data_IF_966613530367
#
_entry.id   IF_966613530367
#
_cell.length_a   1.000
_cell.length_b   1.000
_cell.length_c   1.000
_cell.angle_alpha   90.00
_cell.angle_beta   90.00
_cell.angle_gamma   90.00
#
_symmetry.space_group_name_H-M   'P 1'
#
loop_
_entity.id
_entity.type
_entity.pdbx_description
1 polymer ?
#
# COMPACT_ATOMS: atom_id res chain seq x y z
N UNK A 1 -69.66 46.27 -4.90
CA UNK A 1 -69.01 45.01 -5.74
C UNK A 1 -68.27 44.98 -7.11
N UNK A 2 -67.47 45.45 -7.16
CA UNK A 2 -66.18 45.71 -8.44
C UNK A 2 -65.19 45.33 -7.87
N UNK A 3 -64.48 44.54 -8.42
CA UNK A 3 -63.33 43.79 -7.98
C UNK A 3 -62.64 44.19 -9.54
N UNK A 4 -61.99 45.00 -9.81
CA UNK A 4 -60.98 45.41 -10.53
C UNK A 4 -59.97 44.97 -10.99
N UNK A 5 -60.74 44.24 -12.44
CA UNK A 5 -59.29 43.35 -12.89
C UNK A 5 -58.52 43.81 -14.04
N UNK A 6 -57.20 43.91 -13.37
CA UNK A 6 -56.44 44.50 -14.06
C UNK A 6 -56.23 44.07 -15.27
N UNK A 7 -56.15 44.27 -16.61
CA UNK A 7 -55.63 43.49 -17.52
C UNK A 7 -54.56 43.10 -17.56
N UNK A 8 -54.23 41.89 -18.04
CA UNK A 8 -52.97 41.33 -18.63
C UNK A 8 -52.62 41.40 -19.38
N UNK A 9 -52.21 42.57 -20.02
CA UNK A 9 -51.41 43.15 -21.21
C UNK A 9 -50.47 41.75 -21.74
N UNK A 10 -51.37 41.02 -22.22
CA UNK A 10 -50.32 39.97 -23.28
C UNK A 10 -49.37 41.24 -23.91
N UNK A 11 -47.64 40.42 -23.72
CA UNK A 11 -46.92 41.78 -25.11
C UNK A 11 -47.97 41.39 -26.32
N UNK A 12 -47.48 41.96 -26.88
CA UNK A 12 -48.00 41.67 -28.46
C UNK A 12 -46.77 40.27 -29.19
N UNK A 13 -48.17 39.76 -29.91
CA UNK A 13 -47.43 38.26 -30.54
C UNK A 13 -46.35 38.46 -31.54
N UNK A 14 -44.83 38.54 -31.27
CA UNK A 14 -43.48 38.77 -32.18
C UNK A 14 -44.13 38.31 -33.63
N UNK A 15 -43.80 38.81 -34.54
CA UNK A 15 -44.24 39.48 -36.12
C UNK A 15 -43.62 38.13 -36.20
N UNK A 16 -42.75 37.11 -35.61
CA UNK A 16 -41.60 36.29 -36.13
C UNK A 16 -42.10 34.85 -35.71
N UNK A 17 -42.75 33.91 -37.07
CA UNK A 17 -43.36 32.82 -36.66
C UNK A 17 -42.80 32.14 -35.80
N UNK A 18 -41.59 31.70 -35.63
CA UNK A 18 -40.65 30.85 -35.11
C UNK A 18 -39.91 31.31 -33.79
N UNK A 19 -40.26 32.42 -33.42
CA UNK A 19 -39.84 33.21 -32.18
C UNK A 19 -40.13 31.77 -30.80
N UNK A 20 -40.90 31.48 -30.86
CA UNK A 20 -40.89 30.05 -30.14
C UNK A 20 -40.12 28.88 -30.25
N UNK A 21 -39.62 28.81 -31.35
CA UNK A 21 -38.49 27.87 -31.47
C UNK A 21 -37.18 28.53 -31.34
N UNK A 22 -36.98 29.66 -31.21
CA UNK A 22 -35.84 30.00 -31.20
C UNK A 22 -35.30 30.31 -29.61
N UNK A 23 -34.14 29.97 -28.88
CA UNK A 23 -33.98 30.35 -27.87
C UNK A 23 -33.64 31.49 -27.35
N UNK A 24 -34.31 31.85 -26.09
CA UNK A 24 -33.97 33.15 -25.90
C UNK A 24 -32.08 33.45 -25.63
N UNK A 25 -31.52 34.23 -26.49
CA UNK A 25 -30.60 33.90 -26.15
C UNK A 25 -29.94 35.07 -25.29
N UNK A 26 -30.80 35.83 -24.52
CA UNK A 26 -30.66 36.74 -23.10
C UNK A 26 -30.33 35.36 -22.24
N UNK A 27 -31.42 34.79 -22.03
CA UNK A 27 -31.44 33.16 -21.01
C UNK A 27 -30.21 32.57 -21.19
N UNK A 28 -30.48 32.26 -22.38
CA UNK A 28 -28.71 31.15 -22.92
C UNK A 28 -27.48 32.28 -21.92
N UNK A 29 -27.32 33.75 -22.15
CA UNK A 29 -26.24 33.76 -21.84
C UNK A 29 -26.22 34.01 -20.33
N UNK A 30 -27.34 34.36 -19.51
CA UNK A 30 -27.63 34.24 -18.24
C UNK A 30 -27.27 32.82 -17.50
N UNK A 31 -27.63 31.69 -18.31
CA UNK A 31 -27.37 30.34 -17.79
C UNK A 31 -25.95 30.21 -17.67
N UNK A 32 -24.77 30.66 -19.01
CA UNK A 32 -23.70 30.31 -19.50
C UNK A 32 -22.92 31.00 -18.24
N UNK A 33 -22.96 32.53 -18.11
CA UNK A 33 -22.62 33.48 -16.94
C UNK A 33 -23.22 32.46 -15.72
N UNK A 34 -24.15 32.02 -15.43
CA UNK A 34 -24.10 31.14 -13.93
C UNK A 34 -23.74 29.89 -13.55
N UNK A 35 -23.49 29.34 -14.88
CA UNK A 35 -22.53 28.18 -14.74
C UNK A 35 -20.74 28.26 -14.70
N UNK A 36 -20.66 29.62 -15.48
CA UNK A 36 -19.39 30.12 -15.09
C UNK A 36 -18.96 30.07 -13.96
N UNK A 37 -19.48 31.42 -13.51
CA UNK A 37 -19.61 31.89 -11.53
C UNK A 37 -19.44 30.61 -11.03
N UNK A 38 -20.58 29.36 -10.89
CA UNK A 38 -20.58 28.32 -10.17
C UNK A 38 -19.44 27.69 -10.63
N UNK A 39 -18.46 27.01 -11.48
CA UNK A 39 -17.19 26.29 -11.77
C UNK A 39 -16.64 27.48 -11.04
N UNK A 40 -16.23 28.44 -11.01
CA UNK A 40 -15.32 29.44 -10.42
C UNK A 40 -14.88 29.23 -8.90
N UNK A 41 -16.82 29.46 -8.43
CA UNK A 41 -16.47 29.27 -7.05
C UNK A 41 -16.53 27.83 -6.79
N UNK A 42 -16.60 26.90 -7.48
CA UNK A 42 -15.99 25.99 -7.21
C UNK A 42 -14.77 25.06 -6.96
N UNK A 43 -13.69 25.95 -8.10
CA UNK A 43 -12.71 25.66 -7.50
C UNK A 43 -11.58 26.80 -7.10
N UNK A 44 -12.16 27.76 -6.43
CA UNK A 44 -11.83 28.76 -5.20
C UNK A 44 -12.11 28.03 -3.91
N UNK A 45 -13.32 27.62 -4.11
CA UNK A 45 -13.79 26.58 -2.94
C UNK A 45 -12.36 25.82 -2.44
N UNK A 46 -12.36 24.52 -4.08
CA UNK A 46 -10.88 23.88 -3.91
C UNK A 46 -10.17 23.99 -3.67
N UNK A 47 -9.53 25.08 -3.92
CA UNK A 47 -7.82 25.81 -3.43
C UNK A 47 -8.40 26.02 -2.24
N UNK A 48 -9.09 26.64 -1.82
CA UNK A 48 -9.21 27.16 -0.23
C UNK A 48 -9.05 26.03 0.18
N UNK A 49 -9.85 24.74 0.11
CA UNK A 49 -9.81 23.93 1.20
C UNK A 49 -8.50 22.73 0.97
N UNK A 50 -8.06 22.98 -0.19
CA UNK A 50 -6.38 22.50 -0.44
C UNK A 50 -5.61 22.63 0.53
N UNK A 51 -5.56 24.16 0.53
CA UNK A 51 -4.63 25.13 1.18
C UNK A 51 -4.42 24.92 2.82
N UNK A 52 -5.63 24.72 3.16
CA UNK A 52 -6.39 24.12 4.46
C UNK A 52 -5.50 22.45 4.73
N UNK A 53 -5.65 21.43 4.05
CA UNK A 53 -5.02 20.24 4.41
C UNK A 53 -4.08 20.10 3.94
N UNK A 54 -3.28 20.92 3.11
CA UNK A 54 -1.74 21.08 2.52
C UNK A 54 -0.89 20.77 3.40
N UNK A 55 -0.24 19.49 3.91
CA UNK A 55 0.37 19.59 4.41
C UNK A 55 2.13 20.07 4.17
N UNK A 56 2.27 20.80 4.78
CA UNK A 56 3.59 21.45 4.14
C UNK A 56 4.95 20.60 4.83
N UNK A 57 5.10 19.88 6.01
CA UNK A 57 6.38 19.70 6.29
C UNK A 57 6.82 18.40 5.36
N UNK A 58 7.57 18.90 4.51
CA UNK A 58 7.72 17.55 3.38
C UNK A 58 8.15 16.34 4.47
N UNK A 59 9.12 16.12 5.58
CA UNK A 59 9.36 14.67 6.14
C UNK A 59 8.07 14.11 6.65
N UNK A 60 6.62 14.75 7.39
CA UNK A 60 5.24 14.27 7.43
C UNK A 60 5.20 13.68 6.12
N UNK A 61 4.88 14.43 5.14
CA UNK A 61 4.53 13.92 3.71
C UNK A 61 5.12 12.54 2.82
N UNK A 62 6.62 12.77 3.04
CA UNK A 62 7.41 11.49 2.83
C UNK A 62 6.88 10.27 3.86
N UNK A 63 6.73 10.06 5.16
CA UNK A 63 6.58 9.41 6.27
C UNK A 63 4.92 8.97 5.56
N UNK A 64 4.37 9.99 5.23
CA UNK A 64 2.53 9.52 5.09
C UNK A 64 2.76 8.56 3.88
N UNK A 65 3.79 8.78 3.07
CA UNK A 65 3.76 8.16 1.67
C UNK A 65 4.34 6.84 1.85
N UNK A 66 5.69 6.71 2.59
CA UNK A 66 6.23 5.23 3.22
C UNK A 66 5.31 4.54 3.77
N UNK A 67 3.70 5.30 4.56
CA UNK A 67 2.80 4.34 5.28
C UNK A 67 2.45 4.04 4.34
N UNK A 68 1.88 4.90 3.52
CA UNK A 68 0.58 3.89 2.50
C UNK A 68 1.41 2.93 1.40
N UNK A 69 2.54 3.72 1.28
CA UNK A 69 3.36 2.56 0.19
C UNK A 69 3.24 1.21 1.04
N UNK A 70 4.04 1.37 2.49
CA UNK A 70 3.99 -0.02 2.62
C UNK A 70 3.01 -0.92 3.02
N UNK A 71 1.61 0.10 3.35
CA UNK A 71 0.40 -0.66 3.40
C UNK A 71 -0.13 -1.23 2.13
N UNK A 72 0.02 -1.07 1.55
CA UNK A 72 -0.29 -1.20 0.15
C UNK A 72 0.11 -2.62 -0.12
N UNK A 73 1.90 -2.73 0.17
CA UNK A 73 2.64 -3.59 -0.10
C UNK A 73 2.12 -5.17 0.82
N UNK A 74 2.12 -4.63 2.19
CA UNK A 74 1.78 -5.72 2.88
C UNK A 74 0.49 -6.22 3.00
N UNK A 75 -0.82 -5.24 2.80
CA UNK A 75 -2.22 -6.21 2.48
C UNK A 75 -1.95 -7.11 1.24
N UNK A 76 -1.41 -6.90 -0.28
CA UNK A 76 -1.11 -7.70 -0.48
C UNK A 76 -0.61 -8.89 -0.46
N UNK A 77 0.16 -8.54 0.24
CA UNK A 77 1.34 -9.87 0.57
C UNK A 77 0.77 -10.55 1.67
N UNK A 78 0.73 -9.94 2.74
CA UNK A 78 0.14 -10.87 3.77
C UNK A 78 -1.35 -11.47 3.47
N UNK A 79 -2.34 -11.14 2.84
CA UNK A 79 -3.37 -11.63 2.56
C UNK A 79 -3.81 -12.84 1.40
N UNK A 80 -2.27 -12.66 0.69
CA UNK A 80 -1.98 -13.67 0.09
C UNK A 80 -1.33 -15.14 0.75
N UNK A 81 -0.32 -14.68 1.66
CA UNK A 81 -0.15 -16.09 2.59
C UNK A 81 -1.53 -16.03 3.13
N UNK A 82 -2.33 -15.73 3.82
CA UNK A 82 -3.64 -15.81 4.50
C UNK A 82 -4.41 -16.41 3.70
N UNK A 83 -4.48 -16.71 2.44
CA UNK A 83 -5.07 -17.24 1.40
C UNK A 83 -4.63 -18.55 1.35
N UNK A 84 -3.45 -19.00 1.07
CA UNK A 84 -2.30 -20.15 1.24
C UNK A 84 -2.49 -21.11 2.58
N UNK A 85 -2.71 -20.04 3.32
CA UNK A 85 -2.59 -20.81 4.58
C UNK A 85 -4.19 -21.49 5.20
N UNK A 86 -4.96 -20.55 5.27
CA UNK A 86 -6.16 -20.98 5.73
C UNK A 86 -6.88 -21.43 4.74
N UNK A 87 -6.67 -21.67 3.12
CA UNK A 87 -7.03 -22.33 2.26
C UNK A 87 -6.52 -23.52 2.35
N UNK A 88 -5.61 -24.29 2.90
CA UNK A 88 -4.47 -25.88 3.07
C UNK A 88 -3.94 -25.73 2.04
N UNK A 89 -3.80 -24.96 1.18
CA UNK A 89 -3.15 -24.48 -0.48
C UNK A 89 -4.16 -24.85 -1.79
N UNK A 90 -5.62 -24.64 -1.35
CA UNK A 90 -6.28 -25.23 -2.29
C UNK A 90 -7.05 -23.84 -3.01
N UNK A 91 -6.76 -22.15 -2.02
CA UNK A 91 -7.17 -20.87 -2.64
C UNK A 91 -5.74 -20.61 -3.15
N UNK A 92 -4.33 -21.17 -3.52
CA UNK A 92 -3.18 -20.32 -3.50
C UNK A 92 -2.25 -21.40 -3.25
N UNK A 93 -1.12 -20.80 -3.81
CA UNK A 93 0.36 -21.64 -3.39
C UNK A 93 1.53 -20.84 -3.01
N UNK A 94 2.77 -21.52 -3.19
CA UNK A 94 3.77 -20.44 -3.06
C UNK A 94 3.70 -19.35 -4.05
N UNK A 95 3.90 -19.88 -4.96
CA UNK A 95 3.58 -18.96 -6.54
C UNK A 95 2.93 -17.65 -6.12
N UNK A 96 2.01 -17.74 -5.96
CA UNK A 96 1.04 -16.72 -5.48
C UNK A 96 1.41 -15.77 -4.90
N UNK A 97 1.84 -16.66 -3.65
CA UNK A 97 2.30 -15.29 -2.49
C UNK A 97 3.75 -14.63 -2.87
N UNK A 98 4.46 -14.80 -3.88
CA UNK A 98 5.68 -14.71 -4.53
C UNK A 98 4.87 -13.22 -5.58
N UNK A 99 3.88 -13.71 -6.34
CA UNK A 99 2.79 -12.75 -7.36
C UNK A 99 2.37 -12.19 -6.05
N UNK A 100 1.82 -12.10 -5.51
CA UNK A 100 1.11 -10.77 -4.20
C UNK A 100 2.17 -9.91 -4.24
N UNK A 101 3.51 -10.16 -3.43
CA UNK A 101 4.30 -9.79 -2.53
C UNK A 101 4.70 -8.94 -4.22
N UNK A 102 5.32 -9.21 -5.18
CA UNK A 102 5.40 -8.13 -6.60
C UNK A 102 4.49 -7.52 -6.92
N UNK A 103 3.81 -7.57 -6.75
CA UNK A 103 2.24 -6.56 -6.92
C UNK A 103 2.05 -6.10 -5.68
N UNK A 104 2.63 -5.95 -5.24
CA UNK A 104 1.88 -5.54 -3.63
C UNK A 104 3.09 -4.13 -3.69
N UNK A 105 4.55 -4.30 -4.15
CA UNK A 105 5.79 -3.54 -4.24
C UNK A 105 5.85 -2.83 -5.28
N UNK A 106 5.28 -3.28 -6.86
CA UNK A 106 4.42 -2.36 -7.63
C UNK A 106 3.50 -1.30 -7.45
N UNK A 107 2.55 -1.70 -6.79
CA UNK A 107 1.66 -0.81 -6.49
C UNK A 107 1.92 0.37 -5.36
N UNK A 108 3.03 -0.24 -4.45
CA UNK A 108 3.18 0.58 -3.12
C UNK A 108 4.18 1.52 -3.87
N UNK A 109 5.42 1.55 -4.61
CA UNK A 109 5.90 2.11 -5.33
C UNK A 109 5.22 3.25 -6.65
N UNK A 110 4.11 3.20 -7.19
CA UNK A 110 3.38 3.86 -7.64
C UNK A 110 2.38 5.15 -6.63
N UNK A 111 2.52 4.56 -5.68
CA UNK A 111 1.58 5.07 -4.85
C UNK A 111 2.36 6.17 -3.61
N UNK A 112 3.91 5.83 -3.86
CA UNK A 112 4.96 6.67 -2.82
C UNK A 112 5.87 7.13 -3.68
N UNK A 113 6.20 6.64 -4.88
CA UNK A 113 7.59 7.37 -5.30
C UNK A 113 8.00 8.36 -5.73
N UNK A 114 6.43 9.26 -5.95
CA UNK A 114 6.46 10.35 -6.77
C UNK A 114 6.76 11.87 -5.27
N UNK A 115 7.00 10.99 -4.08
CA UNK A 115 7.11 11.83 -2.88
C UNK A 115 8.24 11.35 -1.89
N UNK A 116 8.53 10.01 -1.55
CA UNK A 116 8.93 9.43 -0.76
C UNK A 116 10.31 9.06 -1.82
N UNK A 117 10.31 8.79 -2.37
CA UNK A 117 11.16 7.29 -3.37
C UNK A 117 10.85 6.34 -3.23
N UNK A 118 10.10 6.24 -2.75
CA UNK A 118 9.00 4.61 -2.03
C UNK A 118 9.91 3.44 -1.81
N UNK A 119 11.08 4.03 -0.58
CA UNK A 119 12.21 2.65 -0.15
C UNK A 119 11.10 1.69 0.32
N UNK A 120 9.77 1.95 1.41
CA UNK A 120 9.04 0.72 1.77
C UNK A 120 9.25 0.12 2.55
N UNK A 121 10.95 -0.07 3.03
CA UNK A 121 11.57 -0.82 3.69
C UNK A 121 13.06 -0.16 4.30
N UNK A 122 13.17 -0.72 5.29
CA UNK A 122 14.40 0.08 6.30
C UNK A 122 15.52 -0.13 6.27
N UNK A 123 16.10 -1.29 5.14
CA UNK A 123 16.81 -1.89 5.19
C UNK A 123 17.29 -0.68 3.89
N UNK A 124 16.04 -0.40 2.65
CA UNK A 124 16.73 0.21 1.90
C UNK A 124 17.06 1.91 2.27
N UNK A 125 15.85 2.16 2.97
CA UNK A 125 15.95 3.22 3.41
C UNK A 125 17.65 3.70 4.09
N UNK A 126 18.35 2.83 5.39
CA UNK A 126 19.43 2.84 5.87
C UNK A 126 20.58 3.04 4.43
N UNK A 127 20.45 1.90 3.68
CA UNK A 127 21.37 1.99 2.33
C UNK A 127 21.17 3.08 1.63
N UNK A 128 20.15 3.74 1.43
CA UNK A 128 20.25 5.05 0.80
C UNK A 128 20.81 6.55 1.71
N UNK A 129 20.70 6.14 2.73
CA UNK A 129 21.28 7.16 4.00
C UNK A 129 22.78 6.99 4.03
N UNK A 130 23.56 5.87 3.69
CA UNK A 130 25.06 5.50 3.83
C UNK A 130 25.45 5.70 2.56
N UNK A 131 24.43 5.64 0.85
CA UNK A 131 24.86 6.30 -0.09
C UNK A 131 24.63 7.68 -0.34
N UNK A 132 24.56 8.37 0.78
CA UNK A 132 24.69 10.12 0.27
C UNK A 132 23.24 10.60 0.15
N UNK A 133 22.26 9.81 -0.13
CA UNK A 133 21.21 10.15 -0.93
C UNK A 133 19.81 10.90 -0.27
N UNK A 134 19.94 10.14 1.37
CA UNK A 134 19.04 10.78 2.31
C UNK A 134 19.64 11.01 3.62
N UNK A 135 19.26 12.21 4.15
CA UNK A 135 19.44 12.32 5.82
C UNK A 135 19.42 10.97 6.44
N UNK A 136 20.05 10.92 7.77
CA UNK A 136 20.06 10.32 9.15
C UNK A 136 18.90 10.53 9.90
N UNK A 137 18.06 12.05 9.52
CA UNK A 137 16.98 12.46 9.98
C UNK A 137 15.68 12.09 9.09
N UNK A 138 15.98 11.81 8.22
CA UNK A 138 14.85 11.51 7.51
C UNK A 138 14.60 9.71 7.43
N UNK A 139 15.80 9.24 7.57
CA UNK A 139 15.76 7.69 7.97
C UNK A 139 14.43 6.97 9.05
N UNK A 140 14.57 8.10 9.88
CA UNK A 140 13.49 7.86 10.99
C UNK A 140 12.62 8.66 10.61
N UNK A 141 11.86 9.17 9.93
CA UNK A 141 10.89 9.67 9.39
C UNK A 141 10.32 8.32 8.80
N UNK A 142 11.35 7.92 7.80
CA UNK A 142 11.07 6.38 6.79
C UNK A 142 10.45 5.69 7.66
N UNK A 143 11.49 4.99 8.66
CA UNK A 143 10.83 4.14 9.67
C UNK A 143 9.79 3.81 10.06
N UNK A 144 9.31 5.29 11.07
CA UNK A 144 8.37 5.02 11.57
C UNK A 144 7.01 5.30 10.44
N UNK A 145 7.37 5.90 9.57
CA UNK A 145 5.76 5.64 8.07
C UNK A 145 5.89 4.02 8.01
N UNK A 146 6.48 3.01 7.65
CA UNK A 146 6.70 2.14 7.70
C UNK A 146 6.37 1.00 8.22
N UNK A 147 6.89 1.62 9.41
CA UNK A 147 6.50 0.53 10.61
C UNK A 147 4.74 0.73 10.95
N UNK A 148 4.43 2.16 10.45
CA UNK A 148 3.09 1.71 10.85
C UNK A 148 2.10 1.42 9.77
N UNK A 149 2.75 1.88 8.78
CA UNK A 149 2.09 0.97 7.54
C UNK A 149 1.86 -0.51 7.53
N UNK A 150 2.57 -1.13 7.89
CA UNK A 150 2.86 -2.98 7.72
C UNK A 150 2.02 -3.17 9.02
N UNK A 151 2.06 -2.37 10.33
CA UNK A 151 1.20 -2.76 11.78
C UNK A 151 -0.14 -2.71 11.58
N UNK A 152 -1.04 -1.51 10.49
CA UNK A 152 -2.02 -1.36 10.05
C UNK A 152 -2.37 -2.46 9.32
N UNK A 153 -1.66 -2.82 8.10
CA UNK A 153 -1.89 -3.60 7.21
C UNK A 153 -1.97 -4.67 7.96
N UNK A 154 -1.52 -5.47 9.02
CA UNK A 154 -1.02 -6.66 9.71
C UNK A 154 -3.00 -6.84 10.29
N UNK A 155 -2.87 -5.38 11.06
CA UNK A 155 -4.55 -5.61 11.72
C UNK A 155 -5.41 -5.63 10.77
N UNK A 156 -5.30 -4.64 9.51
CA UNK A 156 -6.62 -5.16 8.46
C UNK A 156 -6.54 -6.33 7.70
N UNK A 157 -5.61 -6.90 7.42
CA UNK A 157 -5.55 -8.63 7.31
C UNK A 157 -6.40 -9.42 8.33
N UNK A 158 -5.88 -8.93 9.59
CA UNK A 158 -6.10 -9.83 10.31
C UNK A 158 -7.92 -9.55 10.62
N UNK A 159 -8.55 -8.58 10.48
CA UNK A 159 -10.23 -8.67 10.74
C UNK A 159 -10.28 -8.75 9.36
N UNK A 160 -9.89 -8.67 8.56
CA UNK A 160 -10.05 -9.15 6.73
C UNK A 160 -10.55 -11.07 7.04
N UNK A 161 -9.80 -11.36 7.93
CA UNK A 161 -9.78 -13.07 7.78
C UNK A 161 -10.11 -13.53 9.01
N UNK A 162 -10.64 -13.09 10.09
CA UNK A 162 -11.06 -13.30 11.45
C UNK A 162 -11.75 -14.23 11.24
N UNK A 163 -12.67 -14.38 11.11
CA UNK A 163 -13.89 -15.68 10.86
C UNK A 163 -12.66 -16.67 10.21
N UNK A 164 -12.24 -16.74 9.03
CA UNK A 164 -11.17 -18.17 8.65
C UNK A 164 -10.16 -18.05 9.54
N UNK A 165 -9.93 -17.13 10.01
CA UNK A 165 -8.66 -17.31 11.65
C UNK A 165 -9.20 -17.92 12.50
N UNK A 166 -9.98 -17.87 12.98
CA UNK A 166 -10.84 -18.49 13.78
C UNK A 166 -11.16 -20.09 13.78
N UNK A 167 -12.00 -20.21 12.68
CA UNK A 167 -11.87 -21.79 12.18
C UNK A 167 -11.17 -22.32 11.65
N UNK A 168 -10.24 -21.60 11.63
CA UNK A 168 -8.87 -22.67 10.86
C UNK A 168 -7.82 -22.96 12.26
N UNK A 169 -7.78 -22.08 13.08
CA UNK A 169 -7.34 -22.38 14.62
C UNK A 169 -7.80 -22.64 15.44
N UNK A 170 -9.20 -23.21 14.73
CA UNK A 170 -10.21 -23.62 16.46
C UNK A 170 -10.09 -22.12 17.74
N UNK A 171 -9.94 -21.18 17.18
CA UNK A 171 -9.57 -19.62 18.49
C UNK A 171 -8.14 -20.33 18.88
N UNK A 172 -7.38 -21.06 18.54
CA UNK A 172 -6.27 -20.81 19.30
C UNK A 172 -4.91 -20.23 18.58
N UNK A 173 -4.82 -19.20 19.04
CA UNK A 173 -3.64 -17.94 17.94
C UNK A 173 -1.99 -18.79 18.39
N UNK A 174 -1.86 -19.90 17.18
CA UNK A 174 -0.28 -19.90 17.77
C UNK A 174 0.73 -20.02 16.75
N UNK A 175 2.44 -19.50 17.00
CA UNK A 175 3.17 -19.38 16.33
C UNK A 175 3.74 -20.92 15.49
N UNK A 176 3.47 -22.28 16.34
CA UNK A 176 3.95 -23.35 15.22
C UNK A 176 2.84 -24.41 15.89
N UNK A 177 2.99 -25.63 15.16
CA UNK A 177 1.90 -26.36 14.92
C UNK A 177 1.32 -26.96 14.16
N UNK A 178 0.16 -27.68 13.97
CA UNK A 178 -0.41 -27.54 12.50
C UNK A 178 -1.65 -27.02 12.17
N UNK A 179 -1.97 -26.17 13.32
CA UNK A 179 -3.02 -25.13 12.96
C UNK A 179 -2.20 -23.87 12.96
N UNK A 180 -1.17 -23.03 12.86
CA UNK A 180 -0.53 -22.71 13.62
C UNK A 180 -0.64 -21.29 12.39
N UNK A 181 -1.16 -19.87 12.51
CA UNK A 181 -1.46 -18.63 11.94
C UNK A 181 -0.33 -17.76 11.79
N UNK A 182 0.52 -17.67 12.31
CA UNK A 182 1.23 -16.61 12.75
C UNK A 182 2.34 -16.18 11.35
N UNK A 183 2.39 -17.21 10.81
CA UNK A 183 3.42 -17.54 9.61
C UNK A 183 2.70 -16.41 8.56
N UNK A 184 1.25 -15.93 8.96
CA UNK A 184 0.29 -15.15 8.09
C UNK A 184 1.03 -13.81 7.88
N UNK A 185 1.27 -13.69 9.06
CA UNK A 185 1.87 -12.51 9.26
C UNK A 185 3.49 -11.72 9.21
N UNK A 186 4.26 -12.34 9.85
CA UNK A 186 5.61 -12.61 10.21
C UNK A 186 6.32 -13.96 9.63
N UNK A 187 8.10 -13.70 8.90
CA UNK A 187 8.38 -15.22 8.66
C UNK A 187 8.89 -15.97 9.86
N UNK A 188 8.82 -17.20 9.91
CA UNK A 188 9.47 -17.82 10.80
C UNK A 188 10.51 -19.30 9.43
N UNK A 189 11.50 -19.33 10.32
CA UNK A 189 12.41 -19.79 9.46
C UNK A 189 12.03 -21.40 9.21
N UNK A 190 12.52 -22.20 7.86
CA UNK A 190 12.14 -23.73 8.02
C UNK A 190 12.88 -24.57 9.03
N UNK A 191 12.21 -25.62 9.79
CA UNK A 191 12.45 -26.44 10.73
C UNK A 191 13.85 -26.90 10.75
N UNK A 192 14.30 -27.21 9.60
CA UNK A 192 15.53 -27.37 9.19
C UNK A 192 16.71 -26.43 9.32
N UNK A 193 16.46 -24.93 9.62
CA UNK A 193 17.32 -24.22 9.07
C UNK A 193 17.91 -23.56 10.19
N UNK A 194 19.37 -23.27 10.60
CA UNK A 194 19.81 -22.47 11.84
C UNK A 194 19.91 -21.19 11.44
N UNK A 195 20.11 -20.35 12.84
CA UNK A 195 20.15 -19.37 12.96
C UNK A 195 21.55 -18.74 12.15
N UNK A 196 22.24 -19.51 11.56
CA UNK A 196 23.38 -18.89 11.02
C UNK A 196 23.07 -18.81 9.66
N UNK A 197 22.84 -20.07 9.36
CA UNK A 197 21.89 -19.87 8.00
C UNK A 197 20.75 -19.05 7.32
N UNK A 198 19.89 -18.71 8.49
CA UNK A 198 19.00 -17.90 8.23
C UNK A 198 19.67 -16.77 7.76
N UNK A 199 20.28 -16.29 9.28
CA UNK A 199 21.22 -14.99 8.51
C UNK A 199 21.51 -14.91 7.55
N UNK A 200 22.33 -15.95 6.89
CA UNK A 200 23.22 -16.02 5.55
C UNK A 200 22.16 -15.75 4.35
N UNK A 201 20.71 -16.69 4.74
CA UNK A 201 19.73 -16.47 3.45
C UNK A 201 19.05 -15.08 2.98
N UNK A 202 18.99 -14.67 4.94
CA UNK A 202 18.09 -13.22 4.52
C UNK A 202 19.20 -12.21 4.03
N UNK A 203 20.66 -11.98 4.59
CA UNK A 203 21.58 -11.10 4.13
C UNK A 203 21.89 -11.20 2.55
N UNK A 204 22.09 -12.37 2.12
CA UNK A 204 22.57 -12.53 0.67
C UNK A 204 21.07 -11.98 -0.17
N UNK A 205 20.21 -12.80 0.55
CA UNK A 205 18.49 -11.94 -0.25
C UNK A 205 18.64 -10.64 -0.42
N UNK A 206 19.01 -10.08 0.58
CA UNK A 206 18.28 -8.16 0.77
C UNK A 206 20.20 -7.50 0.07
N UNK A 207 20.84 -8.18 -0.07
CA UNK A 207 21.77 -7.80 -0.78
C UNK A 207 21.37 -7.65 -2.26
N UNK A 208 21.69 -8.32 -2.99
CA UNK A 208 20.37 -9.06 -3.94
C UNK A 208 19.08 -8.32 -4.18
N UNK A 209 18.71 -7.48 -3.71
CA UNK A 209 17.20 -6.54 -3.50
C UNK A 209 18.20 -5.54 -3.82
N UNK A 210 18.86 -5.11 -3.25
CA UNK A 210 19.93 -3.95 -2.90
C UNK A 210 20.35 -3.85 -4.31
N UNK A 211 21.00 -4.30 -4.66
CA UNK A 211 21.80 -4.61 -6.08
C UNK A 211 20.78 -4.58 -7.25
N UNK A 212 19.78 -5.21 -7.11
CA UNK A 212 18.85 -5.10 -8.32
C UNK A 212 17.98 -3.97 -8.35
N UNK A 213 17.45 -3.09 -7.28
CA UNK A 213 17.48 -2.09 -6.85
C UNK A 213 18.29 -0.74 -7.54
N UNK A 214 19.42 -0.61 -7.51
CA UNK A 214 20.59 0.27 -7.92
C UNK A 214 20.43 0.12 -9.19
N UNK A 215 20.41 -1.10 -9.78
CA UNK A 215 20.83 -1.96 -11.19
C UNK A 215 19.31 -1.27 -12.05
N UNK A 216 18.37 -1.12 -11.68
CA UNK A 216 17.21 -0.61 -12.33
C UNK A 216 17.27 0.78 -11.82
N UNK A 217 17.72 1.83 -11.12
CA UNK A 217 17.50 3.06 -10.92
C UNK A 217 18.90 3.73 -11.34
N UNK A 218 19.95 3.05 -11.66
CA UNK A 218 21.30 3.85 -11.97
C UNK A 218 21.27 4.22 -13.13
N UNK A 219 21.02 6.03 -13.57
CA UNK A 219 20.67 6.99 -14.40
C UNK A 219 21.84 6.85 -15.37
N UNK A 220 23.50 6.73 -14.28
CA UNK A 220 24.31 6.29 -14.93
C UNK A 220 24.87 5.03 -15.85
N UNK A 221 24.15 4.36 -15.79
CA UNK A 221 24.20 2.78 -16.11
C UNK A 221 22.89 3.18 -17.13
N UNK A 222 22.64 1.35 -17.58
CA UNK A 222 21.41 0.78 -18.11
C UNK A 222 20.55 1.18 -17.12
N UNK A 223 20.07 2.19 -16.57
CA UNK A 223 18.78 2.40 -16.07
C UNK A 223 17.18 1.74 -17.07
N UNK A 224 16.48 1.29 -16.26
CA UNK A 224 15.09 0.98 -16.88
C UNK A 224 14.46 2.39 -16.93
N UNK A 225 13.77 2.52 -18.05
CA UNK A 225 12.72 3.94 -18.57
C UNK A 225 11.93 3.90 -16.92
N UNK A 226 11.63 5.48 -16.28
CA UNK A 226 11.09 5.96 -15.53
C UNK A 226 10.12 5.02 -15.34
N UNK A 227 8.92 5.12 -16.15
CA UNK A 227 7.41 4.05 -15.79
C UNK A 227 7.41 2.97 -15.41
N UNK A 228 8.36 2.30 -15.67
CA UNK A 228 8.79 0.58 -15.76
C UNK A 228 9.62 0.60 -14.65
N UNK A 229 10.57 1.97 -13.86
CA UNK A 229 11.06 0.73 -12.49
C UNK A 229 10.46 0.49 -11.77
N UNK A 230 8.68 0.18 -10.98
CA UNK A 230 8.00 0.19 -9.99
C UNK A 230 7.75 -1.19 -10.40
N UNK A 231 7.61 -1.83 -11.78
CA UNK A 231 6.92 -2.96 -12.67
C UNK A 231 7.92 -3.82 -11.92
N UNK A 232 9.80 -3.65 -12.38
CA UNK A 232 10.96 -4.55 -12.59
C UNK A 232 11.41 -4.25 -10.73
N UNK A 233 10.93 -3.55 -10.27
CA UNK A 233 11.30 -3.97 -9.12
C UNK A 233 10.16 -4.78 -8.29
N UNK A 234 9.14 -4.85 -8.63
CA UNK A 234 8.09 -5.30 -8.12
C UNK A 234 8.77 -7.21 -8.68
N UNK A 235 8.76 -7.55 -10.10
CA UNK A 235 9.91 -8.10 -10.65
C UNK A 235 10.90 -9.03 -9.91
N UNK A 236 11.81 -7.89 -9.11
CA UNK A 236 12.78 -8.35 -8.85
C UNK A 236 12.48 -8.75 -7.56
N UNK A 237 11.51 -8.59 -6.30
CA UNK A 237 10.94 -8.78 -5.43
C UNK A 237 10.42 -10.55 -5.76
N UNK A 238 9.50 -10.55 -6.49
CA UNK A 238 8.85 -11.74 -7.05
C UNK A 238 9.99 -13.00 -7.06
N UNK A 239 11.22 -12.62 -8.18
CA UNK A 239 12.61 -13.67 -8.68
C UNK A 239 13.03 -13.92 -7.06
N UNK A 240 13.37 -12.97 -6.07
CA UNK A 240 13.58 -13.28 -4.71
C UNK A 240 12.85 -14.43 -3.87
N UNK A 241 11.43 -14.22 -4.19
CA UNK A 241 10.50 -15.28 -3.52
C UNK A 241 10.80 -16.55 -3.93
N UNK A 242 10.72 -16.45 -5.27
CA UNK A 242 10.83 -17.56 -6.22
C UNK A 242 12.31 -18.66 -5.75
N UNK A 243 13.41 -17.62 -5.72
CA UNK A 243 14.79 -18.02 -6.00
C UNK A 243 15.39 -18.28 -4.73
N UNK A 244 15.12 -17.64 -3.68
CA UNK A 244 15.68 -17.34 -2.45
C UNK A 244 14.65 -17.48 -0.91
N UNK A 245 13.59 -18.08 -1.50
CA UNK A 245 12.22 -17.91 -0.25
C UNK A 245 12.16 -18.96 0.64
N UNK A 246 12.43 -20.28 0.38
CA UNK A 246 12.41 -21.33 1.07
C UNK A 246 12.72 -21.34 2.20
N UNK A 247 14.03 -20.88 2.46
CA UNK A 247 14.66 -21.00 4.41
C UNK A 247 13.90 -20.28 5.07
N UNK A 248 13.56 -18.79 4.49
CA UNK A 248 13.20 -18.02 5.89
C UNK A 248 11.82 -17.28 5.66
N UNK A 249 11.08 -17.60 4.43
CA UNK A 249 9.98 -16.90 3.87
C UNK A 249 10.13 -15.04 3.33
N UNK A 250 12.00 -14.78 2.85
CA UNK A 250 12.19 -13.89 2.26
C UNK A 250 11.73 -12.61 2.60
N UNK A 251 12.16 -12.83 4.03
CA UNK A 251 11.83 -11.20 4.93
C UNK A 251 12.59 -9.84 4.76
N UNK A 252 13.54 -9.86 4.08
CA UNK A 252 14.16 -8.66 3.40
C UNK A 252 13.83 -7.50 3.35
N UNK A 253 13.45 -7.04 4.64
CA UNK A 253 12.69 -5.84 4.97
C UNK A 253 12.77 -5.88 6.35
N UNK A 254 12.94 -5.26 7.20
CA UNK A 254 12.79 -5.09 8.67
C UNK A 254 11.01 -4.67 8.85
N UNK A 255 10.90 -3.59 8.20
CA UNK A 255 9.48 -3.21 8.20
C UNK A 255 8.53 -4.04 7.57
N UNK A 256 8.64 -4.82 6.98
CA UNK A 256 7.47 -6.23 6.44
C UNK A 256 7.24 -7.06 7.98
N UNK A 257 8.66 -7.61 8.49
CA UNK A 257 8.39 -8.55 9.51
C UNK A 257 8.36 -7.98 10.98
N UNK A 258 8.81 -6.88 11.41
CA UNK A 258 9.00 -6.57 13.31
C UNK A 258 7.49 -5.87 13.13
N UNK A 259 7.15 -5.41 12.22
CA UNK A 259 5.53 -4.69 12.93
C UNK A 259 4.84 -5.70 12.50
N UNK A 260 4.31 -6.66 11.68
CA UNK A 260 3.31 -7.45 12.19
C UNK A 260 3.75 -8.49 13.46
N UNK A 261 4.81 -8.65 13.50
CA UNK A 261 5.36 -9.75 14.89
C UNK A 261 5.07 -8.86 16.26
N UNK A 262 4.96 -7.61 16.28
CA UNK A 262 4.27 -6.60 17.41
C UNK A 262 2.70 -6.39 17.29
N UNK A 263 2.01 -6.45 16.00
CA UNK A 263 0.49 -6.51 16.12
C UNK A 263 0.09 -7.94 16.88
N UNK A 264 1.05 -9.36 16.06
CA UNK A 264 0.54 -10.71 16.58
C UNK A 264 0.49 -10.36 18.20
N UNK A 265 1.68 -9.83 18.86
CA UNK A 265 1.68 -10.30 20.52
C UNK A 265 0.86 -10.04 20.96
N UNK A 266 0.44 -8.35 20.18
CA UNK A 266 -0.30 -7.51 20.91
C UNK A 266 -2.19 -8.61 20.82
N UNK A 267 -2.29 -8.90 19.44
CA UNK A 267 -3.32 -9.68 19.11
C UNK A 267 -3.95 -11.04 19.36
N UNK A 268 -3.00 -11.65 20.45
CA UNK A 268 -3.83 -12.75 20.70
C UNK A 268 -2.22 -13.72 20.80
N UNK A 269 -1.40 -13.79 20.26
CA UNK A 269 -0.30 -14.69 19.93
C UNK A 269 0.69 -14.72 20.94
N UNK A 270 0.84 -13.68 21.81
CA UNK A 270 1.78 -13.94 22.91
C UNK A 270 3.32 -13.59 22.32
N UNK A 271 3.86 -13.70 22.81
CA UNK A 271 5.21 -13.17 23.48
C UNK A 271 6.19 -14.00 22.28
N UNK A 272 5.42 -15.25 22.17
CA UNK A 272 6.22 -16.50 21.65
C UNK A 272 6.23 -16.08 20.05
N UNK A 273 5.93 -15.10 19.20
CA UNK A 273 6.06 -14.64 18.27
C UNK A 273 7.58 -14.02 18.05
N UNK A 274 8.15 -13.85 18.86
CA UNK A 274 9.31 -13.47 19.24
C UNK A 274 10.62 -14.70 19.05
N UNK A 275 10.25 -15.56 20.07
CA UNK A 275 10.99 -16.57 20.46
C UNK A 275 11.04 -18.12 20.04
N UNK A 276 9.70 -18.48 19.62
CA UNK A 276 9.51 -19.99 18.51
C UNK A 276 10.26 -19.70 17.45
N UNK A 277 11.09 -20.77 17.09
CA UNK A 277 11.13 -21.34 15.29
C UNK A 277 10.53 -22.45 15.08
N UNK A 278 9.56 -22.75 13.99
CA UNK A 278 8.58 -23.79 13.57
C UNK A 278 9.05 -25.19 14.52
N UNK A 279 8.54 -25.93 14.68
CA UNK A 279 8.46 -27.14 15.56
C UNK A 279 10.00 -27.76 14.49
N UNK A 280 10.69 -28.64 14.93
CA UNK A 280 11.38 -29.90 14.01
C UNK A 280 10.24 -30.77 13.86
N UNK A 281 10.07 -31.30 12.49
CA UNK A 281 9.19 -32.64 12.44
C UNK A 281 10.22 -33.04 12.83
N UNK A 282 10.30 -34.07 13.81
CA UNK A 282 11.11 -35.31 14.19
C UNK A 282 10.70 -36.18 12.72
N UNK A 283 11.53 -36.20 12.10
CA UNK A 283 11.50 -37.87 11.31
C UNK A 283 12.06 -38.68 11.91
N UNK A 284 11.06 -39.57 12.55
CA UNK A 284 10.71 -40.63 13.41
C UNK A 284 10.56 -41.80 11.94
#
# INVERSE_FOLDING_TARGET
MNVDVFPYSHPPPSSDPYDWIRPNLREEQHAQERAGSFKEVGKTMLEKTKKVFRIRNTAIRQMLAEALGTFIVMVFGLSSVAQVVLGKGNNGQYLSINIAFGIGVTLGIYAAGGISGAHLNAAITITQCVLGNISWTTVIAYIIGQFLGSFLAAATVFALYYDAIYVYSNGNLTVSGPNATAMIFSTYPAPNVSLQGAFFTEFTATVMLILGILVIHDEKNNAAIKSAQPVLTGLLVLGIGLGMGLNTGYAINPSRDLPPRIFMAIAGWGMAVFTEQRARIQLT
#
